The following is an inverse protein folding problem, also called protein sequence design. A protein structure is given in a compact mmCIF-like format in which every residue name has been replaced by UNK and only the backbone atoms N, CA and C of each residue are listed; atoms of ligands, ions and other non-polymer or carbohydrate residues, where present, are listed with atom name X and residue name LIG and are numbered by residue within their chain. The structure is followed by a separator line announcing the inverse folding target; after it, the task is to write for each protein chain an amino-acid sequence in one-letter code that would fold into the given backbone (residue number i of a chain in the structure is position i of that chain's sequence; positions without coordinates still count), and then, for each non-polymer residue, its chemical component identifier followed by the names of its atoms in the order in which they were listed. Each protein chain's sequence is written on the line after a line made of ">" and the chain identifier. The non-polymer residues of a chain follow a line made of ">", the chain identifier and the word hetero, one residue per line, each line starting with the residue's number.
data_IF_405278817447
#
_entry.id   IF_405278817447
#
_cell.length_a   1.000
_cell.length_b   1.000
_cell.length_c   1.000
_cell.angle_alpha   90.00
_cell.angle_beta   90.00
_cell.angle_gamma   90.00
#
_symmetry.space_group_name_H-M   'P 1'
#
loop_
_entity.id
_entity.type
_entity.pdbx_description
1 polymer ?
#
# COMPACT_ATOMS: atom_id res chain seq x y z
N UNK A 1 -18.85 -1.71 8.90
CA UNK A 1 -18.29 -2.09 8.69
C UNK A 1 -16.52 -1.07 9.28
N UNK A 2 -15.70 -1.87 9.77
CA UNK A 2 -15.22 -1.03 11.06
C UNK A 2 -13.76 -0.71 10.07
N UNK A 3 -13.21 0.02 10.35
CA UNK A 3 -12.01 0.31 8.93
C UNK A 3 -11.02 1.14 10.71
N UNK A 4 -9.90 0.40 10.26
CA UNK A 4 -8.43 1.05 10.80
C UNK A 4 -7.83 1.99 10.19
N UNK A 5 -7.69 3.26 10.26
CA UNK A 5 -6.40 3.80 9.53
C UNK A 5 -5.41 3.87 10.72
N UNK A 6 -3.93 3.44 11.17
CA UNK A 6 -3.11 3.86 11.39
C UNK A 6 -2.19 4.95 11.19
N UNK A 7 -1.42 6.00 11.76
CA UNK A 7 -0.99 7.58 11.89
C UNK A 7 -2.31 8.26 11.62
N UNK A 8 -2.98 8.00 12.06
CA UNK A 8 -4.39 9.08 11.90
C UNK A 8 -4.55 10.48 12.47
N UNK A 9 -3.33 10.77 12.67
CA UNK A 9 -2.90 12.49 13.29
C UNK A 9 -1.60 12.80 11.81
N UNK A 10 -1.69 11.93 10.68
CA UNK A 10 -0.86 12.01 9.41
C UNK A 10 -1.45 13.13 8.75
N UNK A 11 -0.80 13.58 7.69
CA UNK A 11 -1.30 14.10 6.32
C UNK A 11 -1.96 13.48 5.27
N UNK A 12 -1.50 11.87 5.64
CA UNK A 12 -2.05 10.98 4.83
C UNK A 12 -3.17 11.14 4.32
N UNK A 13 -3.41 10.34 6.12
CA UNK A 13 -4.65 10.04 7.03
C UNK A 13 -6.18 11.52 7.06
N UNK A 14 -4.85 12.51 6.92
CA UNK A 14 -5.97 13.76 6.59
C UNK A 14 -6.62 14.05 5.17
N UNK A 15 -5.61 13.34 4.54
CA UNK A 15 -6.21 13.74 3.49
C UNK A 15 -6.90 12.62 2.68
N UNK A 16 -6.82 11.05 3.83
CA UNK A 16 -8.08 10.06 3.23
C UNK A 16 -9.04 9.62 3.76
N UNK A 17 -9.23 10.14 5.16
CA UNK A 17 -10.38 10.54 5.68
C UNK A 17 -11.57 10.91 5.21
N UNK A 18 -11.69 12.48 4.23
CA UNK A 18 -12.86 12.49 3.64
C UNK A 18 -13.34 11.64 2.46
N UNK A 19 -12.31 10.88 1.85
CA UNK A 19 -12.41 9.94 0.62
C UNK A 19 -13.06 8.74 1.50
N UNK A 20 -12.72 8.20 2.73
CA UNK A 20 -13.36 6.96 2.94
C UNK A 20 -14.84 6.96 2.92
N UNK A 21 -15.03 8.48 3.90
CA UNK A 21 -16.41 8.83 4.83
C UNK A 21 -17.38 9.68 3.85
N UNK A 22 -16.82 9.59 2.38
CA UNK A 22 -17.97 10.31 1.30
C UNK A 22 -18.47 9.31 0.40
N UNK A 23 -18.00 7.86 1.00
CA UNK A 23 -18.93 7.13 0.13
C UNK A 23 -18.09 6.30 -1.22
N UNK A 24 -17.08 6.93 -1.37
CA UNK A 24 -16.16 6.65 -2.83
C UNK A 24 -15.39 6.10 -3.04
N UNK A 25 -15.40 5.38 -1.78
CA UNK A 25 -14.66 3.82 -1.83
C UNK A 25 -15.69 2.57 -1.15
N UNK A 26 -16.28 2.60 -0.72
CA UNK A 26 -17.26 1.51 0.10
C UNK A 26 -18.09 1.72 -0.86
N UNK A 27 -18.96 3.08 -0.88
CA UNK A 27 -20.18 3.27 -1.61
C UNK A 27 -20.94 4.13 -0.52
N UNK A 28 -22.07 5.02 -1.02
CA UNK A 28 -23.18 5.70 -0.16
C UNK A 28 -23.88 4.98 0.80
N UNK A 29 -24.22 3.81 0.63
CA UNK A 29 -24.86 2.94 1.37
C UNK A 29 -24.30 2.04 2.55
N UNK A 30 -22.92 2.29 2.73
CA UNK A 30 -22.34 1.40 3.57
C UNK A 30 -22.06 2.71 4.85
N UNK A 31 -22.06 2.21 5.94
CA UNK A 31 -22.19 2.63 7.21
C UNK A 31 -21.01 2.06 7.90
N UNK A 32 -19.88 3.09 8.25
CA UNK A 32 -18.45 3.07 8.45
C UNK A 32 -18.12 3.33 10.28
N UNK A 33 -17.44 2.60 11.10
CA UNK A 33 -16.93 2.87 12.02
C UNK A 33 -15.59 3.12 11.72
N UNK A 34 -14.90 4.61 11.67
CA UNK A 34 -13.62 4.58 11.64
C UNK A 34 -12.73 4.78 13.06
N UNK A 35 -12.19 3.83 12.98
CA UNK A 35 -10.91 3.90 14.41
C UNK A 35 -9.64 4.33 13.57
N UNK A 36 -9.08 5.56 14.61
CA UNK A 36 -7.67 6.16 14.18
C UNK A 36 -7.02 6.03 15.64
N UNK A 37 -5.40 5.31 15.34
CA UNK A 37 -4.68 4.62 16.29
C UNK A 37 -3.62 5.89 15.62
N UNK A 38 -3.07 6.12 16.48
CA UNK A 38 -1.69 7.53 16.44
C UNK A 38 -1.16 7.13 17.75
N UNK A 39 0.02 7.94 18.10
CA UNK A 39 1.29 7.36 19.21
C UNK A 39 0.40 8.40 20.20
N UNK A 40 1.04 8.10 21.30
CA UNK A 40 0.46 9.28 22.87
C UNK A 40 1.13 10.48 22.20
N UNK A 41 1.97 10.86 21.93
CA UNK A 41 2.43 12.35 21.67
C UNK A 41 2.24 13.16 20.01
N UNK A 42 0.84 12.56 19.39
CA UNK A 42 0.29 13.09 18.56
C UNK A 42 -1.10 12.87 19.00
N UNK A 43 -1.37 12.06 20.08
CA UNK A 43 -2.70 12.49 20.80
C UNK A 43 -3.95 13.42 20.62
N UNK A 44 -3.02 14.82 20.96
CA UNK A 44 -3.48 15.86 20.64
C UNK A 44 -4.15 16.36 19.56
N UNK A 45 -3.05 16.09 18.69
CA UNK A 45 -3.09 16.24 17.24
C UNK A 45 -4.82 15.48 16.71
N UNK A 46 -4.71 14.17 17.14
CA UNK A 46 -5.50 13.46 16.65
C UNK A 46 -6.66 13.39 17.26
N UNK A 47 -7.11 14.23 17.92
CA UNK A 47 -8.51 15.37 18.94
C UNK A 47 -8.82 16.62 17.68
N UNK A 48 -7.94 17.24 17.63
CA UNK A 48 -8.13 18.21 16.32
C UNK A 48 -8.44 17.27 15.05
N UNK A 49 -8.28 16.63 14.52
CA UNK A 49 -8.83 15.70 13.43
C UNK A 49 -10.15 14.87 13.57
N UNK A 50 -10.25 14.38 15.11
CA UNK A 50 -11.96 14.18 15.82
C UNK A 50 -12.98 15.20 15.26
N UNK A 51 -12.18 16.51 15.64
CA UNK A 51 -13.35 17.81 15.86
C UNK A 51 -13.49 18.26 14.33
N UNK A 52 -12.89 17.88 12.91
CA UNK A 52 -13.11 18.83 11.87
C UNK A 52 -14.08 17.25 11.13
N UNK A 53 -13.86 15.99 11.58
CA UNK A 53 -14.78 14.49 10.90
C UNK A 53 -15.83 14.98 11.64
N UNK A 54 -16.13 15.47 12.87
CA UNK A 54 -17.51 15.62 13.41
C UNK A 54 -18.10 16.88 12.78
N UNK A 55 -16.95 17.88 12.87
CA UNK A 55 -17.72 19.13 11.67
C UNK A 55 -18.15 19.09 10.24
N UNK A 56 -17.47 18.19 10.25
CA UNK A 56 -17.81 17.77 8.18
C UNK A 56 -19.21 17.09 8.22
N UNK A 57 -19.62 16.22 9.35
CA UNK A 57 -20.97 15.44 9.07
C UNK A 57 -20.90 14.41 8.19
N UNK A 58 -20.07 13.63 8.07
CA UNK A 58 -19.90 12.81 6.82
C UNK A 58 -20.92 11.94 6.21
N UNK A 59 -21.67 11.48 5.32
CA UNK A 59 -22.74 10.79 5.18
C UNK A 59 -22.61 9.20 5.58
N UNK A 60 -21.34 8.72 5.46
CA UNK A 60 -20.93 7.41 5.92
C UNK A 60 -20.74 6.79 7.00
N UNK A 61 -19.93 7.83 7.77
CA UNK A 61 -19.85 8.03 9.43
C UNK A 61 -20.69 7.37 10.34
N UNK A 62 -20.60 5.95 10.70
CA UNK A 62 -21.69 6.00 11.65
C UNK A 62 -21.09 5.82 13.13
N UNK A 63 -19.83 5.80 13.38
CA UNK A 63 -18.94 5.97 14.81
C UNK A 63 -17.77 6.24 14.79
N UNK A 64 -16.93 6.93 15.20
CA UNK A 64 -15.33 7.59 15.21
C UNK A 64 -14.62 7.07 16.54
N UNK A 65 -13.47 6.36 16.69
CA UNK A 65 -12.90 5.91 17.64
C UNK A 65 -11.58 6.52 17.26
N UNK A 66 -10.94 7.75 18.36
CA UNK A 66 -9.89 7.82 18.27
C UNK A 66 -9.23 7.45 19.48
N UNK A 67 -7.69 6.64 19.55
CA UNK A 67 -6.74 5.72 20.36
C UNK A 67 -5.20 5.80 20.27
N UNK A 68 -4.53 5.70 21.14
CA UNK A 68 -3.13 5.37 21.47
C UNK A 68 -3.04 3.62 21.44
N UNK A 69 -3.98 3.22 21.88
CA UNK A 69 -4.29 1.96 22.11
C UNK A 69 -4.42 0.55 21.29
N UNK A 70 -3.67 -0.35 21.35
CA UNK A 70 -3.59 -1.39 20.11
C UNK A 70 -4.54 -2.32 19.92
N UNK A 71 -5.24 -2.31 21.39
CA UNK A 71 -6.41 -3.57 21.64
C UNK A 71 -7.53 -2.60 20.93
N UNK A 72 -7.57 -1.15 21.47
CA UNK A 72 -8.63 -1.00 20.82
C UNK A 72 -8.68 -0.42 19.18
N UNK A 73 -8.27 0.06 18.83
CA UNK A 73 -7.86 0.17 17.30
C UNK A 73 -7.99 -1.11 16.76
N UNK A 74 -7.36 -2.12 16.85
CA UNK A 74 -7.16 -3.56 16.06
C UNK A 74 -8.41 -4.41 16.22
N UNK A 75 -9.14 -4.48 17.77
CA UNK A 75 -10.46 -4.69 17.93
C UNK A 75 -11.42 -5.27 17.17
N UNK A 76 -11.97 -6.23 16.08
CA UNK A 76 -13.49 -6.57 15.77
C UNK A 76 -12.77 -5.89 14.60
N UNK A 77 -11.97 -5.50 13.41
CA UNK A 77 -11.97 -4.85 12.39
C UNK A 77 -11.70 -5.57 11.18
N UNK A 78 -12.69 -4.85 10.26
CA UNK A 78 -12.72 -5.59 8.44
C UNK A 78 -11.68 -5.19 7.83
N UNK A 79 -11.35 -4.04 7.62
CA UNK A 79 -9.93 -3.02 7.31
C UNK A 79 -9.14 -2.62 8.03
N UNK A 80 -7.49 -2.87 7.81
CA UNK A 80 -6.53 -2.18 8.18
C UNK A 80 -6.04 -1.39 6.89
N UNK A 81 -5.60 -0.03 7.57
CA UNK A 81 -4.97 0.43 6.35
C UNK A 81 -3.78 1.12 7.08
N UNK A 82 -2.78 0.58 7.24
CA UNK A 82 -1.11 1.19 7.82
C UNK A 82 -0.72 1.55 7.43
N UNK A 83 -0.69 3.39 7.43
CA UNK A 83 -0.31 4.51 7.60
C UNK A 83 0.81 4.70 8.28
N UNK A 84 0.75 4.06 9.61
CA UNK A 84 1.77 5.34 10.34
C UNK A 84 2.83 4.39 10.79
N UNK A 85 3.61 4.89 10.40
CA UNK A 85 5.64 4.28 9.86
C UNK A 85 6.61 5.61 10.62
N UNK A 86 7.58 4.88 11.15
CA UNK A 86 8.81 5.91 11.57
C UNK A 86 9.04 6.77 9.87
N UNK A 87 8.93 7.90 9.72
CA UNK A 87 9.61 8.85 8.39
C UNK A 87 10.94 8.57 8.17
N UNK A 88 11.31 8.43 6.81
CA UNK A 88 12.83 8.78 6.52
C UNK A 88 12.82 10.00 6.61
N UNK A 89 14.09 10.06 7.60
CA UNK A 89 14.63 11.10 8.25
C UNK A 89 16.07 11.71 7.05
N UNK A 90 15.99 13.27 6.93
CA UNK A 90 17.85 13.36 6.05
C UNK A 90 18.88 12.70 6.69
N UNK A 91 20.03 12.05 5.97
CA UNK A 91 20.62 11.56 6.20
C UNK A 91 20.61 9.77 6.68
N UNK A 92 19.60 9.32 7.32
CA UNK A 92 19.31 7.94 7.39
C UNK A 92 19.07 6.83 6.21
N UNK A 93 20.53 6.04 6.74
CA UNK A 93 20.04 4.48 6.14
C UNK A 93 19.10 3.84 6.19
N UNK A 94 19.02 3.24 5.04
CA UNK A 94 17.76 2.51 4.32
C UNK A 94 17.46 1.24 6.00
N UNK A 95 19.05 0.81 6.75
CA UNK A 95 18.28 -0.13 7.09
C UNK A 95 18.37 0.51 8.47
N UNK A 96 18.29 1.47 9.22
CA UNK A 96 17.85 2.28 9.95
C UNK A 96 15.93 2.27 9.52
N UNK A 97 16.17 2.72 9.02
CA UNK A 97 14.52 2.99 8.94
C UNK A 97 13.83 1.74 8.55
N UNK A 98 14.43 0.57 8.40
CA UNK A 98 13.86 -0.62 8.38
C UNK A 98 13.82 -0.96 9.97
N UNK A 99 14.61 -1.48 10.87
CA UNK A 99 14.90 -1.84 12.12
C UNK A 99 13.92 -1.01 12.69
N UNK A 100 13.57 0.63 12.31
CA UNK A 100 12.40 1.34 13.10
C UNK A 100 11.10 0.94 12.93
N UNK A 101 11.01 0.65 11.97
CA UNK A 101 9.49 0.00 11.33
C UNK A 101 9.70 -1.48 11.56
N UNK A 102 10.30 -1.93 11.72
CA UNK A 102 10.16 -3.58 12.00
C UNK A 102 9.56 -3.47 13.24
N UNK A 103 10.02 -2.79 14.32
CA UNK A 103 9.61 -2.97 15.33
C UNK A 103 7.66 -2.40 15.71
N UNK A 104 7.46 -1.37 14.63
CA UNK A 104 6.40 -0.86 14.59
C UNK A 104 5.22 -1.89 14.11
N UNK A 105 5.69 -2.64 12.88
CA UNK A 105 5.30 -3.56 12.04
C UNK A 105 4.61 -4.88 12.47
N UNK A 106 5.86 -5.46 13.47
CA UNK A 106 6.05 -6.46 14.65
C UNK A 106 4.78 -6.37 15.21
N UNK A 107 4.54 -4.80 15.61
CA UNK A 107 3.17 -4.59 16.99
C UNK A 107 1.91 -4.86 16.50
N UNK A 108 2.08 -4.29 14.89
CA UNK A 108 0.78 -3.98 13.89
C UNK A 108 0.34 -5.32 13.73
N UNK A 109 1.28 -6.82 13.21
CA UNK A 109 0.89 -7.84 13.13
C UNK A 109 0.41 -8.40 14.43
N UNK A 110 1.12 -8.43 15.43
CA UNK A 110 0.51 -9.15 16.70
C UNK A 110 -0.33 -8.81 16.82
N UNK A 111 -1.02 -7.39 17.23
CA UNK A 111 -2.44 -6.86 17.14
C UNK A 111 -3.23 -7.40 16.38
N UNK A 112 -3.08 -7.15 15.00
CA UNK A 112 -3.97 -8.16 14.13
C UNK A 112 -3.91 -9.67 14.64
N UNK A 113 -2.91 -10.47 14.82
CA UNK A 113 -3.17 -11.73 15.68
C UNK A 113 -3.91 -11.89 16.57
N UNK A 114 -4.11 -10.90 17.26
CA UNK A 114 -4.45 -10.56 18.80
C UNK A 114 -6.25 -10.36 18.81
N UNK A 115 -6.52 -9.52 17.51
CA UNK A 115 -7.59 -8.60 18.22
C UNK A 115 -8.58 -8.57 17.20
N UNK A 116 -8.12 -8.29 15.71
CA UNK A 116 -8.64 -8.92 14.51
C UNK A 116 -9.18 -10.17 13.99
N UNK A 117 -10.25 -9.86 13.01
CA UNK A 117 -10.89 -10.93 12.28
C UNK A 117 -9.50 -11.69 11.70
N UNK A 118 -9.53 -13.16 11.87
CA UNK A 118 -9.04 -13.61 10.68
C UNK A 118 -9.52 -13.17 9.20
N UNK A 119 -10.98 -12.61 8.99
CA UNK A 119 -11.15 -12.34 7.74
C UNK A 119 -10.65 -10.79 7.65
N UNK A 120 -9.75 -10.28 8.05
CA UNK A 120 -9.94 -8.71 8.01
C UNK A 120 -8.80 -8.42 6.35
N UNK A 121 -9.10 -7.57 6.18
CA UNK A 121 -8.07 -7.13 5.04
C UNK A 121 -7.06 -6.19 5.12
N UNK A 122 -5.82 -6.23 4.86
CA UNK A 122 -4.92 -5.27 5.15
C UNK A 122 -3.95 -4.41 4.46
N UNK A 123 -4.20 -3.16 4.14
CA UNK A 123 -3.72 -2.56 3.31
C UNK A 123 -1.93 -1.58 3.65
N UNK A 124 -1.39 -2.40 3.35
CA UNK A 124 0.08 -1.34 3.72
C UNK A 124 1.04 -0.60 3.24
N UNK A 125 1.11 0.50 3.36
CA UNK A 125 1.55 2.00 3.00
C UNK A 125 2.79 2.30 3.46
N UNK A 126 2.94 2.19 4.58
CA UNK A 126 4.09 2.94 5.17
C UNK A 126 5.47 2.13 4.52
N UNK A 127 6.74 2.82 4.69
CA UNK A 127 8.11 2.76 3.75
C UNK A 127 8.88 1.78 4.74
N UNK A 128 9.47 1.10 4.37
CA UNK A 128 9.17 -0.09 2.85
C UNK A 128 7.79 -0.52 2.87
N UNK A 129 6.71 -0.25 1.80
CA UNK A 129 6.10 -1.21 1.85
C UNK A 129 5.52 -2.41 1.91
N UNK A 130 6.46 -3.24 1.12
CA UNK A 130 6.21 -4.51 0.53
C UNK A 130 6.89 -5.18 1.52
N UNK A 131 8.12 -4.84 2.33
CA UNK A 131 8.85 -5.28 3.61
C UNK A 131 8.27 -5.00 4.83
N UNK A 132 7.45 -4.03 4.99
CA UNK A 132 6.45 -3.71 6.33
C UNK A 132 5.43 -5.03 6.25
N UNK A 133 4.67 -4.57 4.89
CA UNK A 133 3.66 -6.08 4.45
C UNK A 133 3.58 -7.37 5.12
N UNK A 134 5.25 -8.18 4.83
CA UNK A 134 5.71 -9.53 4.79
C UNK A 134 5.81 -8.84 6.52
N UNK A 135 6.95 -8.31 7.32
CA UNK A 135 6.52 -8.16 8.39
C UNK A 135 5.56 -8.25 9.19
N UNK A 136 4.18 -7.60 8.86
CA UNK A 136 3.17 -7.60 9.47
C UNK A 136 2.15 -9.04 9.25
N UNK A 137 2.63 -9.39 8.25
CA UNK A 137 2.38 -11.05 7.66
C UNK A 137 2.63 -12.00 8.98
N UNK A 138 3.80 -12.16 8.89
CA UNK A 138 4.11 -12.97 9.51
C UNK A 138 4.11 -13.14 10.91
N UNK A 139 3.54 -12.15 11.14
CA UNK A 139 3.19 -12.17 13.08
C UNK A 139 1.21 -11.66 13.27
N UNK A 140 1.03 -12.20 11.78
CA UNK A 140 -0.87 -12.61 12.23
C UNK A 140 -0.96 -13.46 11.42
N UNK A 141 -0.56 -14.74 11.86
CA UNK A 141 -0.25 -16.11 11.05
C UNK A 141 -1.76 -16.62 10.94
N UNK A 142 -3.12 -16.18 11.91
CA UNK A 142 -4.43 -16.29 11.57
C UNK A 142 -5.04 -15.82 10.04
N UNK A 143 -4.66 -14.85 9.55
CA UNK A 143 -4.66 -14.12 8.92
C UNK A 143 -4.16 -14.55 7.28
N UNK A 144 -4.96 -15.06 6.51
CA UNK A 144 -4.22 -15.49 5.02
C UNK A 144 -3.33 -14.53 4.71
N UNK A 145 -2.23 -14.39 4.12
CA UNK A 145 -1.11 -13.82 3.25
C UNK A 145 -1.94 -13.02 1.96
N UNK A 146 -3.10 -13.80 1.36
CA UNK A 146 -3.49 -12.90 0.28
C UNK A 146 -4.88 -12.09 0.94
N UNK A 147 -4.85 -11.88 2.18
CA UNK A 147 -5.44 -10.74 2.76
C UNK A 147 -4.49 -9.33 3.14
N UNK A 148 -3.58 -9.66 2.87
CA UNK A 148 -2.22 -8.51 2.53
C UNK A 148 -1.96 -8.07 1.43
N UNK A 149 -2.12 -6.25 1.17
CA UNK A 149 -1.96 -5.96 0.31
C UNK A 149 -0.90 -5.12 0.57
N UNK A 150 0.33 -4.34 -0.18
CA UNK A 150 0.71 -3.00 -0.36
C UNK A 150 0.47 -2.04 -1.17
N UNK A 151 0.66 -1.21 -1.29
CA UNK A 151 0.42 0.28 -2.06
C UNK A 151 1.18 0.21 -3.42
N UNK A 152 1.27 -0.34 -4.25
CA UNK A 152 1.62 -0.02 -5.95
C UNK A 152 0.79 1.04 -6.64
N UNK A 153 -0.69 1.54 -6.09
CA UNK A 153 -1.44 2.01 -6.87
C UNK A 153 -0.75 3.83 -7.58
N UNK A 154 0.06 4.33 -6.22
CA UNK A 154 0.38 5.46 -6.23
C UNK A 154 1.69 6.06 -7.82
N UNK A 155 2.52 4.49 -8.11
CA UNK A 155 3.08 4.88 -8.64
C UNK A 155 2.78 3.98 -10.40
N UNK A 156 1.31 3.19 -10.44
CA UNK A 156 0.53 2.91 -11.35
C UNK A 156 -0.03 4.17 -11.72
N UNK A 157 -0.35 5.18 -10.65
CA UNK A 157 -1.17 6.53 -11.24
C UNK A 157 -0.48 7.74 -11.75
N UNK A 158 1.29 7.65 -11.25
CA UNK A 158 1.95 8.04 -12.27
C UNK A 158 2.44 7.53 -13.86
N UNK A 159 2.47 6.38 -13.73
CA UNK A 159 2.57 6.28 -14.75
C UNK A 159 1.29 6.28 -15.77
N UNK A 160 0.14 6.14 -15.02
CA UNK A 160 -0.79 6.54 -15.95
C UNK A 160 -0.60 8.07 -16.76
N UNK A 161 -0.46 9.07 -15.77
CA UNK A 161 -0.11 10.36 -15.96
C UNK A 161 0.68 10.49 -16.85
N UNK A 162 1.86 10.09 -16.70
CA UNK A 162 3.15 9.79 -18.23
C UNK A 162 1.90 9.72 -19.23
N UNK A 163 1.55 8.49 -19.56
CA UNK A 163 0.90 8.21 -20.60
C UNK A 163 -0.03 9.51 -21.34
N UNK A 164 -0.56 9.52 -20.35
CA UNK A 164 -1.52 10.41 -20.31
C UNK A 164 -1.13 12.29 -21.31
N UNK A 165 0.11 12.45 -20.41
CA UNK A 165 0.43 13.95 -20.42
C UNK A 165 1.43 13.58 -21.93
N UNK A 166 2.29 12.77 -21.73
CA UNK A 166 3.62 12.66 -22.88
C UNK A 166 2.70 11.83 -24.16
N UNK A 167 2.09 11.15 -24.11
CA UNK A 167 1.94 9.83 -24.90
C UNK A 167 0.46 10.37 -25.86
N UNK A 168 0.30 11.24 -25.32
CA UNK A 168 -1.57 11.73 -25.45
C UNK A 168 -2.80 10.32 -25.16
N UNK A 169 -2.45 9.56 -24.69
CA UNK A 169 -3.33 8.42 -24.50
C UNK A 169 -4.58 8.42 -23.50
N UNK A 170 -5.77 7.86 -24.04
CA UNK A 170 -6.82 7.63 -23.46
C UNK A 170 -6.63 7.48 -22.26
N UNK A 171 -8.25 7.64 -21.17
CA UNK A 171 -8.05 6.40 -20.16
C UNK A 171 -7.69 4.60 -20.72
N UNK A 172 -8.88 4.84 -21.97
CA UNK A 172 -8.77 3.44 -21.91
C UNK A 172 -7.54 2.92 -22.69
N UNK A 173 -6.74 3.41 -23.27
CA UNK A 173 -5.64 2.75 -23.64
C UNK A 173 -4.15 3.00 -22.69
N UNK A 174 -4.91 3.39 -21.30
CA UNK A 174 -3.70 3.50 -20.18
C UNK A 174 -3.90 2.29 -19.41
N UNK A 175 -5.29 1.26 -19.74
CA UNK A 175 -5.62 0.16 -19.27
C UNK A 175 -4.36 -0.53 -19.18
N UNK A 176 -4.31 -1.80 -18.02
CA UNK A 176 -2.81 -2.29 -18.03
C UNK A 176 -1.78 -1.78 -17.84
N UNK A 177 -1.42 -0.72 -17.47
CA UNK A 177 -0.05 -0.26 -17.58
C UNK A 177 0.27 -0.70 -15.86
N UNK A 178 0.97 -0.88 -15.78
CA UNK A 178 1.62 -1.94 -14.74
C UNK A 178 2.98 -1.45 -13.94
N UNK A 179 2.42 -1.62 -12.77
CA UNK A 179 4.14 -1.78 -11.82
C UNK A 179 4.47 -2.80 -10.91
N UNK A 180 6.36 -3.42 -11.69
CA UNK A 180 6.69 -4.34 -10.97
C UNK A 180 7.63 -4.27 -9.42
N UNK A 181 7.45 -5.25 -9.02
CA UNK A 181 9.34 -5.42 -7.82
C UNK A 181 8.74 -4.66 -6.31
N UNK A 182 9.80 -4.12 -6.34
CA UNK A 182 9.21 -3.08 -4.73
C UNK A 182 9.12 -1.96 -4.85
N UNK A 183 8.36 -1.16 -4.34
CA UNK A 183 8.17 -0.20 -3.96
C UNK A 183 9.18 0.78 -3.48
N UNK A 184 10.39 1.26 -4.37
CA UNK A 184 11.25 1.81 -4.07
C UNK A 184 12.16 2.57 -5.55
N UNK A 185 13.15 2.58 -5.40
CA UNK A 185 13.51 3.61 -6.37
C UNK A 185 14.06 2.66 -8.31
N UNK A 186 13.87 0.95 -7.49
CA UNK A 186 14.24 -0.15 -8.03
C UNK A 186 12.53 -0.36 -9.42
N UNK A 187 11.83 -0.08 -8.82
CA UNK A 187 10.22 -0.19 -9.48
C UNK A 187 10.54 -0.25 -10.65
N UNK A 188 9.74 -1.50 -12.17
CA UNK A 188 9.73 -1.29 -12.89
C UNK A 188 8.38 -0.89 -13.36
N UNK A 189 8.48 0.27 -14.21
CA UNK A 189 7.18 1.02 -14.77
C UNK A 189 6.99 0.10 -16.29
N UNK A 190 5.69 -0.68 -16.60
CA UNK A 190 5.67 -1.37 -17.60
C UNK A 190 4.56 -0.79 -18.25
N UNK A 191 4.43 -0.64 -19.73
CA UNK A 191 3.06 -0.09 -20.85
C UNK A 191 3.06 -0.93 -21.51
N UNK A 192 3.81 -2.09 -21.54
CA UNK A 192 3.98 -3.45 -23.06
C UNK A 192 2.68 -3.85 -23.30
N UNK A 193 1.45 -3.71 -21.51
CA UNK A 193 0.53 -4.51 -21.49
C UNK A 193 -0.55 -3.60 -21.31
N UNK A 194 -0.44 -2.65 -22.21
CA UNK A 194 -1.60 -1.35 -22.67
C UNK A 194 -1.95 -1.73 -23.77
N UNK A 195 -3.38 -1.49 -24.46
CA UNK A 195 -3.88 -1.58 -25.40
C UNK A 195 -2.87 -0.89 -26.96
N UNK A 196 -2.22 0.11 -26.46
CA UNK A 196 -1.60 0.69 -27.35
C UNK A 196 -0.02 -0.31 -27.21
N UNK A 197 0.63 -1.18 -26.51
CA UNK A 197 1.72 -1.48 -26.64
C UNK A 197 2.53 -0.39 -25.95
N UNK A 198 2.66 0.23 -25.77
CA UNK A 198 3.63 1.40 -25.00
C UNK A 198 4.95 1.45 -24.86
N UNK A 199 5.98 1.47 -25.80
CA UNK A 199 7.21 1.60 -24.88
C UNK A 199 7.88 2.46 -24.18
N UNK A 200 7.90 2.62 -23.15
CA UNK A 200 8.76 3.07 -22.08
C UNK A 200 10.34 3.91 -22.82
N UNK A 201 10.31 4.94 -22.84
CA UNK A 201 12.10 5.21 -22.80
C UNK A 201 12.48 5.69 -22.04
N UNK A 202 14.14 5.08 -21.26
CA UNK A 202 14.78 5.09 -20.15
C UNK A 202 14.41 6.62 -19.16
N UNK A 203 14.51 7.22 -19.75
CA UNK A 203 14.34 8.57 -18.84
C UNK A 203 12.57 8.32 -18.31
N UNK A 204 11.85 8.08 -19.04
CA UNK A 204 9.99 7.59 -18.70
C UNK A 204 10.29 6.55 -18.02
N UNK A 205 10.58 5.51 -17.30
CA UNK A 205 11.43 4.88 -16.22
C UNK A 205 11.90 5.28 -15.15
N UNK A 206 13.05 6.25 -15.19
CA UNK A 206 13.67 7.44 -14.41
C UNK A 206 12.25 8.23 -13.59
N UNK A 207 12.15 8.95 -14.94
CA UNK A 207 11.00 9.86 -14.06
C UNK A 207 9.75 9.32 -13.14
N UNK A 208 9.35 8.09 -13.44
CA UNK A 208 8.41 7.02 -12.73
C UNK A 208 9.32 6.57 -10.89
N UNK A 209 10.36 6.28 -11.58
CA UNK A 209 11.04 6.11 -10.11
C UNK A 209 12.26 6.93 -9.17
N UNK A 210 11.65 8.26 -9.72
CA UNK A 210 12.36 9.52 -9.33
C UNK A 210 11.16 10.16 -8.67
N UNK A 211 9.89 10.18 -8.94
CA UNK A 211 9.06 11.37 -8.54
C UNK A 211 8.40 11.43 -7.23
N UNK A 212 9.11 10.37 -6.57
CA UNK A 212 8.83 10.29 -4.90
C UNK A 212 9.82 11.60 -4.86
N UNK A 213 10.77 11.30 -4.97
CA UNK A 213 12.29 12.48 -4.25
C UNK A 213 11.93 13.42 -4.61
N UNK A 214 11.97 13.70 -5.76
CA UNK A 214 11.19 15.11 -6.19
C UNK A 214 9.91 15.52 -5.41
N UNK A 215 9.04 14.81 -5.35
CA UNK A 215 8.02 15.80 -4.26
C UNK A 215 8.48 16.10 -3.15
N UNK A 216 9.24 14.58 -2.37
CA UNK A 216 9.49 15.37 -1.10
C UNK A 216 10.78 16.74 -1.25
N UNK A 217 11.75 16.78 -2.42
CA UNK A 217 12.19 18.16 -2.76
C UNK A 217 11.56 19.52 -3.11
N UNK A 218 11.08 19.32 -3.63
CA UNK A 218 9.49 20.26 -4.04
C UNK A 218 8.78 20.66 -3.00
N UNK A 219 8.39 19.62 -1.99
CA UNK A 219 7.60 19.97 -1.19
C UNK A 219 7.82 20.56 -0.16
N UNK A 220 8.90 19.57 0.25
CA UNK A 220 9.53 19.74 1.83
C UNK A 220 8.74 18.40 2.79
N UNK A 221 7.84 17.55 1.98
CA UNK A 221 7.22 16.66 3.10
C UNK A 221 7.09 15.61 1.65
N UNK A 222 6.85 14.32 2.40
CA UNK A 222 6.48 13.05 0.97
C UNK A 222 4.43 13.05 0.67
N UNK A 223 4.51 12.84 -0.28
CA UNK A 223 3.36 12.79 -0.97
C UNK A 223 2.18 12.38 0.16
N UNK A 224 0.82 13.65 -0.06
CA UNK A 224 -0.14 13.05 0.66
C UNK A 224 -1.14 13.10 -0.01
N UNK A 225 -1.80 13.90 -0.27
CA UNK A 225 -3.00 14.11 -1.20
C UNK A 225 -2.68 12.87 -2.53
N UNK A 226 -2.14 12.79 -3.17
CA UNK A 226 -2.03 11.57 -4.22
C UNK A 226 -2.00 10.55 -3.90
N UNK A 227 -1.05 10.24 -2.16
CA UNK A 227 -1.05 8.59 -1.69
C UNK A 227 -2.50 8.53 -1.51
N UNK A 228 -3.36 9.44 -0.70
CA UNK A 228 -4.58 9.56 -0.32
C UNK A 228 -5.47 8.76 -1.52
N UNK A 229 -5.33 9.42 -2.45
CA UNK A 229 -6.21 9.18 -3.65
C UNK A 229 -5.59 7.15 -4.35
N UNK A 230 -4.44 7.09 -4.32
CA UNK A 230 -4.27 5.98 -4.68
C UNK A 230 -4.40 5.20 -3.62
N UNK A 231 -4.43 4.90 -2.37
CA UNK A 231 -5.44 4.94 -1.59
C UNK A 231 -6.68 4.00 -1.71
N UNK A 232 -7.27 5.05 -2.30
CA UNK A 232 -8.82 5.37 -1.87
C UNK A 232 -8.63 4.12 -3.73
N UNK A 233 -8.07 4.39 -4.64
CA UNK A 233 -8.67 3.86 -6.07
C UNK A 233 -7.89 2.14 -5.70
N UNK A 234 -6.55 2.30 -4.73
CA UNK A 234 -6.91 0.60 -4.25
C UNK A 234 -7.82 0.04 -3.34
N UNK A 235 -8.41 0.66 -2.76
CA UNK A 235 -9.43 -0.22 -1.62
C UNK A 235 -10.62 -0.14 -3.01
N UNK A 236 -11.15 1.40 -3.84
CA UNK A 236 -11.99 0.47 -4.43
C UNK A 236 -12.10 -0.22 -5.44
N UNK A 237 -10.95 -0.49 -6.37
CA UNK A 237 -10.65 -1.70 -6.92
C UNK A 237 -10.68 -2.97 -6.48
N UNK A 238 -10.14 -2.98 -5.09
CA UNK A 238 -9.68 -4.16 -4.24
C UNK A 238 -11.72 -4.92 -4.06
N UNK A 239 -12.65 -3.39 -3.15
CA UNK A 239 -13.73 -4.22 -2.95
C UNK A 239 -14.74 -4.04 -4.27
N UNK A 240 -14.48 -4.20 -5.60
CA UNK A 240 -15.08 -4.08 -6.56
C UNK A 240 -15.67 -5.56 -6.82
N UNK A 241 -16.49 -5.60 -8.07
CA UNK A 241 -17.13 -6.72 -8.32
C UNK A 241 -16.37 -7.55 -8.46
N UNK A 242 -15.12 -7.85 -9.64
CA UNK A 242 -14.29 -8.52 -10.53
C UNK A 242 -14.84 -8.49 -11.81
N UNK A 243 -16.22 -7.65 -12.22
CA UNK A 243 -16.79 -7.32 -13.71
C UNK A 243 -15.77 -6.98 -14.30
N UNK A 244 -14.92 -5.81 -13.54
CA UNK A 244 -13.52 -5.26 -14.58
C UNK A 244 -12.78 -6.35 -14.81
N UNK A 245 -12.26 -6.96 -15.90
CA UNK A 245 -11.10 -7.64 -15.94
C UNK A 245 -9.54 -6.69 -16.08
N UNK A 246 -9.47 -5.49 -16.09
CA UNK A 246 -8.26 -4.67 -16.14
C UNK A 246 -7.15 -5.52 -15.34
N UNK A 247 -6.00 -5.35 -15.67
CA UNK A 247 -5.12 -5.67 -14.57
C UNK A 247 -4.68 -4.39 -14.10
N UNK A 248 -4.16 -4.53 -12.64
CA UNK A 248 -3.73 -3.75 -11.95
C UNK A 248 -2.55 -4.15 -11.40
N UNK A 249 -1.44 -3.49 -10.81
CA UNK A 249 -0.57 -3.56 -9.71
C UNK A 249 -1.13 -3.52 -8.39
N UNK A 250 -0.64 -4.77 -7.18
CA UNK A 250 -0.98 -5.17 -6.24
C UNK A 250 0.42 -5.52 -5.24
N UNK A 251 0.78 -4.92 -4.28
CA UNK A 251 2.04 -5.72 -3.87
C UNK A 251 1.35 -6.42 -3.23
N UNK A 252 1.66 -8.21 -3.37
CA UNK A 252 1.38 -9.10 -2.83
C UNK A 252 1.85 -10.12 -2.98
N UNK A 253 1.84 -11.00 -2.03
CA UNK A 253 2.40 -12.11 -2.00
C UNK A 253 3.13 -13.59 -2.85
N UNK A 254 3.70 -13.70 -3.05
CA UNK A 254 4.44 -14.23 -3.98
C UNK A 254 4.65 -15.71 -3.32
N UNK A 255 3.70 -16.53 -2.73
CA UNK A 255 3.56 -17.95 -2.35
C UNK A 255 4.16 -18.93 -3.77
N UNK A 256 3.43 -18.68 -4.30
CA UNK A 256 3.64 -19.78 -5.59
C UNK A 256 4.98 -20.01 -6.51
N UNK A 257 5.50 -18.60 -6.20
CA UNK A 257 6.80 -18.07 -7.29
C UNK A 257 6.51 -17.39 -8.79
N UNK A 258 5.80 -16.71 -8.89
CA UNK A 258 5.35 -16.16 -10.31
C UNK A 258 6.47 -16.29 -11.32
N UNK A 259 6.47 -15.76 -12.27
CA UNK A 259 7.57 -15.68 -13.18
C UNK A 259 8.47 -16.21 -12.56
N UNK A 260 8.97 -17.49 -11.81
CA UNK A 260 10.12 -17.62 -11.68
C UNK A 260 11.03 -16.58 -10.02
N UNK A 261 9.78 -15.70 -10.05
CA UNK A 261 10.50 -14.78 -8.85
C UNK A 261 10.77 -15.66 -7.70
N UNK A 262 11.57 -14.86 -6.47
CA UNK A 262 11.37 -15.32 -5.67
C UNK A 262 10.13 -15.60 -4.26
N UNK A 263 10.30 -17.07 -3.97
CA UNK A 263 8.76 -17.07 -3.04
C UNK A 263 9.14 -16.18 -1.67
N UNK A 264 8.36 -16.21 -0.87
CA UNK A 264 8.17 -15.54 0.62
C UNK A 264 8.31 -13.90 1.01
N UNK A 265 7.94 -13.40 -0.05
CA UNK A 265 8.02 -12.20 -0.66
C UNK A 265 6.72 -11.00 -0.62
N UNK A 266 6.39 -9.94 -0.24
CA UNK A 266 5.19 -8.76 -0.85
C UNK A 266 5.95 -8.23 -2.35
N UNK A 267 5.79 -8.93 -3.29
CA UNK A 267 5.80 -8.27 -4.79
C UNK A 267 4.87 -7.53 -5.55
N UNK A 268 5.11 -5.86 -5.95
CA UNK A 268 4.00 -5.54 -6.68
C UNK A 268 3.96 -6.36 -8.22
N UNK A 269 3.15 -7.13 -8.65
CA UNK A 269 2.88 -8.11 -9.74
C UNK A 269 1.04 -7.37 -10.14
N UNK A 270 1.04 -8.10 -11.39
CA UNK A 270 -0.33 -7.73 -12.23
C UNK A 270 -1.73 -8.75 -11.58
N UNK A 271 -2.33 -8.10 -11.29
CA UNK A 271 -3.83 -8.98 -10.66
C UNK A 271 -5.11 -8.57 -11.10
N UNK A 272 -5.30 -9.50 -11.55
CA UNK A 272 -7.40 -9.10 -11.90
C UNK A 272 -8.18 -9.15 -10.64
N UNK A 273 -9.27 -8.58 -10.06
CA UNK A 273 -10.26 -8.86 -8.89
C UNK A 273 -10.98 -9.83 -9.64
N UNK A 274 -11.17 -10.99 -8.40
CA UNK A 274 -12.43 -11.72 -9.14
C UNK A 274 -13.63 -11.83 -8.10
N UNK A 275 -13.27 -11.28 -7.21
CA UNK A 275 -14.49 -11.12 -6.38
C UNK A 275 -13.92 -10.04 -5.65
N UNK A 276 -15.01 -9.46 -4.50
CA UNK A 276 -15.01 -8.35 -3.77
C UNK A 276 -14.14 -8.98 -2.99
N UNK A 277 -12.61 -7.99 -2.62
CA UNK A 277 -12.01 -8.06 -1.55
C UNK A 277 -11.00 -9.41 -2.09
N UNK A 278 -10.95 -9.95 -3.19
CA UNK A 278 -10.44 -11.11 -3.61
C UNK A 278 -9.47 -10.94 -5.06
N UNK A 279 -8.78 -11.41 -5.18
CA UNK A 279 -7.67 -11.33 -6.06
C UNK A 279 -7.13 -12.70 -6.73
N UNK A 280 -6.68 -12.27 -8.01
CA UNK A 280 -5.90 -13.50 -8.37
C UNK A 280 -5.24 -13.11 -9.30
N UNK A 281 -3.21 -12.94 -9.51
CA UNK A 281 -1.99 -12.59 -9.91
C UNK A 281 -1.96 -13.29 -11.64
N UNK A 282 -2.17 -12.51 -12.38
CA UNK A 282 -1.71 -12.79 -13.55
C UNK A 282 -0.16 -13.37 -13.59
N UNK A 283 -0.74 -14.71 -14.23
CA UNK A 283 1.29 -15.50 -13.99
C UNK A 283 1.72 -15.66 -15.65
N UNK A 284 0.49 -15.27 -16.69
CA UNK A 284 1.24 -15.79 -18.02
C UNK A 284 1.88 -14.80 -18.88
N UNK A 285 2.06 -12.98 -18.54
CA UNK A 285 2.35 -11.91 -19.01
C UNK A 285 3.45 -12.65 -19.88
N UNK A 286 3.99 -12.55 -21.00
CA UNK A 286 5.64 -12.42 -21.78
C UNK A 286 6.21 -10.79 -21.12
N UNK A 287 7.40 -11.43 -20.78
CA UNK A 287 8.39 -10.23 -20.37
C UNK A 287 9.55 -10.57 -21.33
N UNK A 288 9.83 -9.41 -21.59
CA UNK A 288 11.37 -9.73 -22.53
C UNK A 288 12.39 -9.37 -21.51
N UNK A 289 13.37 -9.71 -21.91
CA UNK A 289 14.53 -10.00 -20.95
C UNK A 289 15.34 -8.84 -20.28
N UNK A 290 15.20 -7.77 -20.47
CA UNK A 290 15.80 -6.52 -19.97
C UNK A 290 14.68 -5.98 -18.96
N UNK A 291 13.40 -6.20 -19.37
CA UNK A 291 12.52 -5.70 -18.45
C UNK A 291 12.49 -7.09 -16.89
N UNK A 292 12.64 -8.18 -17.49
CA UNK A 292 12.90 -9.56 -16.38
C UNK A 292 13.67 -9.39 -15.45
N UNK A 293 15.24 -8.86 -16.14
CA UNK A 293 16.66 -8.73 -15.46
C UNK A 293 15.86 -7.43 -14.55
N UNK A 294 15.57 -6.38 -14.97
CA UNK A 294 15.24 -5.16 -14.07
C UNK A 294 14.31 -5.78 -13.15
N UNK A 295 13.04 -6.33 -13.39
CA UNK A 295 11.97 -6.53 -12.01
C UNK A 295 13.03 -7.71 -11.38
N UNK A 296 13.95 -8.26 -11.84
CA UNK A 296 14.76 -9.71 -10.69
C UNK A 296 15.43 -8.85 -9.74
N UNK A 297 15.96 -7.82 -10.52
CA UNK A 297 17.21 -6.45 -9.47
C UNK A 297 16.05 -5.70 -8.75
N UNK A 298 14.90 -5.73 -8.80
CA UNK A 298 13.98 -4.92 -7.96
C UNK A 298 13.94 -6.10 -6.60
N UNK A 299 13.93 -7.45 -7.10
CA UNK A 299 13.28 -8.44 -6.76
C UNK A 299 14.06 -9.01 -5.52
N UNK A 300 15.25 -8.94 -5.61
CA UNK A 300 16.45 -8.95 -4.77
C UNK A 300 16.85 -8.15 -3.79
N UNK A 301 16.73 -6.66 -3.98
CA UNK A 301 16.30 -6.01 -2.93
C UNK A 301 15.45 -5.80 -1.95
N UNK A 302 14.38 -6.79 -2.13
CA UNK A 302 13.46 -7.25 -1.40
C UNK A 302 13.73 -8.58 -0.46
N UNK A 303 14.68 -9.62 -1.36
CA UNK A 303 15.65 -10.75 -0.52
C UNK A 303 16.17 -9.88 0.41
N UNK A 304 17.10 -8.95 -0.36
CA UNK A 304 18.02 -8.51 0.91
C UNK A 304 17.21 -7.79 2.32
N UNK A 305 16.41 -6.76 1.57
CA UNK A 305 15.47 -6.57 3.40
C UNK A 305 15.16 -7.43 3.90
N UNK A 306 14.49 -8.73 3.50
CA UNK A 306 14.03 -9.79 3.84
C UNK A 306 14.92 -10.55 4.84
N UNK A 307 16.16 -10.90 4.49
CA UNK A 307 17.28 -11.22 4.83
C UNK A 307 17.64 -10.40 6.42
N UNK A 308 17.65 -9.07 6.40
CA UNK A 308 17.69 -8.30 7.19
C UNK A 308 17.07 -8.02 8.54
N UNK A 309 15.64 -8.06 8.19
CA UNK A 309 14.51 -8.46 9.32
C UNK A 309 14.22 -9.53 9.90
N UNK A 310 15.24 -10.79 9.30
CA UNK A 310 15.50 -11.91 9.71
C UNK A 310 16.09 -12.05 10.68
N UNK A 311 17.31 -11.33 10.62
CA UNK A 311 18.55 -10.52 11.60
C UNK A 311 17.80 -10.05 12.69
N UNK A 312 17.12 -9.42 12.61
CA UNK A 312 16.32 -8.49 13.87
C UNK A 312 15.48 -9.22 14.69
N UNK A 313 14.61 -10.02 14.02
CA UNK A 313 14.13 -10.81 14.60
C UNK A 313 14.93 -11.78 15.80
N UNK A 314 15.90 -12.65 15.19
CA UNK A 314 16.64 -13.22 15.98
C UNK A 314 17.42 -12.47 16.96
N UNK A 315 17.85 -11.70 16.98
CA UNK A 315 18.41 -10.60 18.15
C UNK A 315 16.93 -9.97 19.16
N UNK A 316 15.52 -10.15 18.96
CA UNK A 316 14.72 -10.10 19.38
C UNK A 316 14.63 -11.39 20.53
N UNK A 317 14.72 -12.56 20.10
CA UNK A 317 14.11 -13.86 20.61
C UNK A 317 15.47 -14.09 21.83
N UNK A 318 16.70 -13.46 21.20
CA UNK A 318 17.97 -13.96 22.18
C UNK A 318 17.90 -12.86 23.90
#
# INVERSE_FOLDING_TARGET
>A
MKVLVTGGAGQIAYSLIPLLLSGQVFGTNKKITLKLLDIEPCFERLQGVEMEIHDSNFPCLEELVITTELQTAFHDIDIAILLGGFPRLPNMERKDLLAKNFTIFRAHGQALEKYAKPSTRVLVIANPANTNCWIANVHAPSIPPSHFTSLSFLDQERLVHLLKSKYAATQEQTQNALIWGNHSSTMVADASQTPQQLRLEEKDKTYIQQRGADVIQKRGSSSAMSAANAIQNHLKTWCGSGEDASMVSFGVYNEEGHYGFAKDLFISLPVVITRPLEYRVVSNLELGLEEKAAIQSSIQELVEEREEVKLLLQNVLD
#
